data_IF_377254122835
#
_entry.id   IF_377254122835
#
_cell.length_a   1.000
_cell.length_b   1.000
_cell.length_c   1.000
_cell.angle_alpha   90.00
_cell.angle_beta   90.00
_cell.angle_gamma   90.00
#
_symmetry.space_group_name_H-M   'P 1'
#
loop_
_entity.id
_entity.type
_entity.pdbx_description
1 polymer ?
#
# COMPACT_ATOMS: atom_id res chain seq x y z
N UNK A 1 -30.54 7.47 14.59
CA UNK A 1 -29.13 6.69 15.11
C UNK A 1 -28.59 5.75 14.38
N UNK A 2 -29.66 4.98 13.23
CA UNK A 2 -29.44 3.95 12.64
C UNK A 2 -28.67 4.33 11.17
N UNK A 3 -28.92 5.85 10.93
CA UNK A 3 -28.47 6.52 9.80
C UNK A 3 -26.94 6.45 9.66
N UNK A 4 -26.54 7.13 10.78
CA UNK A 4 -25.20 7.20 11.01
C UNK A 4 -24.10 6.57 11.15
N UNK A 5 -24.88 5.01 11.98
CA UNK A 5 -23.66 4.14 11.85
C UNK A 5 -24.35 3.24 10.70
N UNK A 6 -25.36 3.49 9.58
CA UNK A 6 -24.54 2.46 8.28
C UNK A 6 -23.59 3.15 7.45
N UNK A 7 -23.04 4.48 6.94
CA UNK A 7 -21.55 4.58 6.71
C UNK A 7 -20.18 4.16 7.22
N UNK A 8 -20.51 3.96 9.13
CA UNK A 8 -19.52 3.76 9.78
C UNK A 8 -19.29 2.37 9.01
N UNK A 9 -20.21 1.12 9.47
CA UNK A 9 -20.20 -0.09 9.00
C UNK A 9 -19.74 -0.01 7.37
N UNK A 10 -20.95 0.33 6.64
CA UNK A 10 -19.52 -0.43 5.21
C UNK A 10 -17.74 0.46 5.24
N UNK A 11 -17.75 1.51 6.32
CA UNK A 11 -16.04 1.95 6.42
C UNK A 11 -15.69 0.25 6.79
N UNK A 12 -15.81 0.30 8.32
CA UNK A 12 -15.10 -0.84 8.71
C UNK A 12 -15.34 -1.86 7.83
N UNK A 13 -16.27 -2.57 6.86
CA UNK A 13 -16.67 -3.89 6.05
C UNK A 13 -15.22 -3.15 4.99
N UNK A 14 -15.19 -2.12 4.25
CA UNK A 14 -14.54 -2.04 3.10
C UNK A 14 -12.76 -1.13 3.55
N UNK A 15 -12.66 -1.22 4.33
CA UNK A 15 -11.55 -1.03 5.09
C UNK A 15 -10.62 -1.86 5.00
N UNK A 16 -10.53 -3.47 5.25
CA UNK A 16 -9.73 -4.63 5.28
C UNK A 16 -9.30 -4.17 3.45
N UNK A 17 -10.34 -4.12 2.93
CA UNK A 17 -9.56 -4.16 1.43
C UNK A 17 -8.87 -2.97 1.10
N UNK A 18 -9.05 -2.04 1.26
CA UNK A 18 -8.11 -0.52 0.78
C UNK A 18 -6.72 -0.73 2.02
N UNK A 19 -7.05 -1.56 3.21
CA UNK A 19 -5.92 -1.67 3.95
C UNK A 19 -5.05 -2.39 2.89
N UNK A 20 -5.48 -4.01 2.52
CA UNK A 20 -4.94 -4.77 1.28
C UNK A 20 -4.09 -3.98 0.67
N UNK A 21 -4.85 -3.16 0.00
CA UNK A 21 -4.31 -2.58 -1.26
C UNK A 21 -2.80 -1.85 -0.93
N UNK A 22 -3.20 -0.63 0.11
CA UNK A 22 -2.38 -0.08 0.35
C UNK A 22 -1.13 -0.33 1.49
N UNK A 23 -1.04 -1.33 1.94
CA UNK A 23 0.25 -2.28 2.70
C UNK A 23 0.86 -1.99 1.74
N UNK A 24 0.99 -2.53 0.34
CA UNK A 24 2.58 -2.58 -0.69
C UNK A 24 3.04 -1.05 -0.70
N UNK A 25 2.34 -0.27 -1.20
CA UNK A 25 3.09 0.99 -1.43
C UNK A 25 3.45 1.37 0.48
N UNK A 26 2.56 1.28 1.33
CA UNK A 26 3.24 1.64 2.35
C UNK A 26 3.84 1.25 2.92
N UNK A 27 4.52 -0.31 3.16
CA UNK A 27 5.65 -0.90 3.49
C UNK A 27 6.72 -0.69 2.59
N UNK A 28 6.31 -0.57 1.06
CA UNK A 28 8.02 0.31 0.17
C UNK A 28 8.10 1.25 0.89
N UNK A 29 7.18 2.85 1.07
CA UNK A 29 7.65 4.03 1.86
C UNK A 29 8.31 3.73 2.94
N UNK A 30 7.72 3.20 3.79
CA UNK A 30 8.86 2.86 5.30
C UNK A 30 9.57 2.27 4.92
N UNK A 31 10.29 0.95 4.24
CA UNK A 31 11.55 0.58 3.94
C UNK A 31 12.19 2.13 2.90
N UNK A 32 11.63 2.61 2.75
CA UNK A 32 12.93 3.30 1.41
C UNK A 32 13.20 4.83 2.28
N UNK A 33 12.33 5.30 3.06
CA UNK A 33 12.43 6.28 4.01
C UNK A 33 12.87 6.19 5.30
N UNK A 34 12.86 5.10 6.69
CA UNK A 34 13.34 5.30 7.63
C UNK A 34 14.12 3.73 7.66
N UNK A 35 13.88 2.72 6.66
CA UNK A 35 15.19 1.74 6.80
C UNK A 35 14.39 0.33 7.27
N UNK A 36 13.40 0.57 8.01
CA UNK A 36 12.23 -0.42 8.78
C UNK A 36 10.67 0.11 8.30
N UNK A 37 9.71 -0.86 9.10
CA UNK A 37 8.50 -0.54 9.40
C UNK A 37 8.29 -0.38 10.94
N UNK A 38 7.76 1.01 11.71
CA UNK A 38 7.60 0.80 12.95
C UNK A 38 5.99 0.73 12.83
N UNK A 39 5.43 0.11 14.25
CA UNK A 39 4.20 -0.60 14.51
C UNK A 39 3.62 0.87 14.41
N UNK A 40 4.17 1.59 15.70
CA UNK A 40 3.22 2.76 15.59
C UNK A 40 2.79 3.90 14.88
N UNK A 41 3.35 3.88 14.03
CA UNK A 41 3.21 4.43 12.97
C UNK A 41 2.32 3.91 11.85
N UNK A 42 2.55 2.45 11.44
CA UNK A 42 1.70 1.82 11.02
C UNK A 42 0.21 1.70 11.37
N UNK A 43 0.29 2.12 12.92
CA UNK A 43 -1.23 1.76 13.54
C UNK A 43 -2.03 3.35 13.12
N UNK A 44 -1.01 4.80 13.29
CA UNK A 44 -1.40 5.81 13.32
C UNK A 44 -2.29 5.79 11.66
N UNK A 45 -1.17 5.46 10.51
CA UNK A 45 -1.46 6.06 8.85
C UNK A 45 -2.92 4.99 8.53
N UNK A 46 -2.94 3.54 9.36
CA UNK A 46 -3.91 2.81 8.87
C UNK A 46 -5.67 3.63 10.17
N UNK A 47 -5.23 3.70 10.96
CA UNK A 47 -6.60 4.41 11.71
C UNK A 47 -7.41 5.88 10.95
N UNK A 48 -5.71 6.69 10.19
CA UNK A 48 -5.86 7.70 9.51
C UNK A 48 -7.20 7.56 8.67
N UNK A 49 -6.31 6.29 7.48
CA UNK A 49 -7.19 5.69 6.77
C UNK A 49 -8.30 5.13 6.79
N UNK A 50 -8.75 4.51 8.30
CA UNK A 50 -10.34 4.51 8.77
C UNK A 50 -10.93 5.33 9.12
N UNK A 51 -10.48 6.48 9.28
CA UNK A 51 -11.11 7.85 9.69
C UNK A 51 -11.72 8.43 8.47
N UNK A 52 -10.35 8.65 7.34
CA UNK A 52 -10.81 9.06 6.19
C UNK A 52 -11.65 8.49 5.56
N UNK A 53 -11.99 7.21 5.39
CA UNK A 53 -12.92 6.22 4.87
C UNK A 53 -14.39 6.55 5.15
N UNK A 54 -14.22 6.71 6.77
CA UNK A 54 -15.06 7.09 7.50
C UNK A 54 -16.17 8.25 7.58
N UNK A 55 -15.33 9.63 7.37
CA UNK A 55 -15.41 10.52 7.37
C UNK A 55 -16.13 10.72 5.96
N UNK A 56 -15.51 10.07 4.89
CA UNK A 56 -16.26 9.99 3.23
C UNK A 56 -17.39 9.72 3.55
N UNK A 57 -17.99 8.37 4.30
CA UNK A 57 -18.80 7.75 3.70
C UNK A 57 -20.08 8.24 4.70
N UNK A 58 -20.05 8.90 5.50
CA UNK A 58 -20.77 10.04 6.44
C UNK A 58 -21.12 10.97 5.93
N UNK A 59 -20.43 11.77 4.96
CA UNK A 59 -20.61 12.78 3.52
C UNK A 59 -21.33 12.34 2.76
N UNK A 60 -20.87 11.58 1.87
CA UNK A 60 -22.13 10.84 0.74
C UNK A 60 -23.19 10.17 0.99
N UNK A 61 -22.97 9.08 2.14
CA UNK A 61 -24.38 8.23 2.05
C UNK A 61 -25.54 8.99 2.76
N UNK A 62 -26.51 8.60 2.68
CA UNK A 62 -27.33 7.50 1.59
C UNK A 62 -26.95 8.02 -0.21
N UNK A 63 -26.86 7.18 -0.60
CA UNK A 63 -26.89 7.61 -2.12
C UNK A 63 -28.10 7.40 -2.94
N UNK A 64 -28.60 8.24 -3.81
CA UNK A 64 -29.74 7.86 -4.36
C UNK A 64 -29.94 6.69 -5.11
N UNK A 65 -31.12 6.08 -4.73
CA UNK A 65 -31.57 4.79 -5.49
C UNK A 65 -30.93 5.27 -7.03
N UNK A 66 -31.18 5.89 -7.78
CA UNK A 66 -31.34 5.95 -9.65
C UNK A 66 -30.19 7.18 -9.88
N UNK A 67 -29.59 6.99 -10.95
CA UNK A 67 -28.81 7.65 -11.80
C UNK A 67 -29.28 8.99 -12.06
N UNK A 68 -30.48 8.50 -12.49
CA UNK A 68 -31.40 10.11 -13.08
C UNK A 68 -32.34 10.26 -11.83
N UNK A 69 -31.45 11.00 -10.58
CA UNK A 69 -32.15 11.50 -9.54
C UNK A 69 -32.68 13.17 -9.82
N UNK A 70 -32.71 13.82 -11.16
CA UNK A 70 -33.58 14.84 -11.01
C UNK A 70 -35.00 14.92 -11.32
N UNK A 71 -35.65 15.72 -10.22
CA UNK A 71 -36.92 15.67 -10.44
C UNK A 71 -37.81 16.93 -11.61
N UNK A 72 -37.14 18.10 -11.39
CA UNK A 72 -36.59 19.06 -12.07
C UNK A 72 -35.29 19.61 -12.48
N UNK A 73 -35.47 20.44 -13.89
CA UNK A 73 -34.53 20.60 -14.43
C UNK A 73 -33.76 22.39 -13.35
N UNK A 74 -33.42 22.39 -12.41
CA UNK A 74 -33.27 23.48 -11.75
C UNK A 74 -31.89 24.29 -11.38
N UNK A 75 -31.53 25.59 -11.90
CA UNK A 75 -30.39 26.07 -11.63
C UNK A 75 -29.56 25.73 -10.84
N UNK A 76 -28.00 25.88 -10.67
CA UNK A 76 -27.47 24.95 -9.64
C UNK A 76 -27.21 25.77 -8.48
N UNK A 77 -28.23 27.08 -8.80
CA UNK A 77 -27.97 28.01 -7.41
C UNK A 77 -29.16 27.49 -6.69
N UNK A 78 -29.78 26.72 -7.19
CA UNK A 78 -30.67 26.03 -5.64
C UNK A 78 -30.32 24.90 -4.98
N UNK A 79 -29.55 24.85 -5.21
CA UNK A 79 -28.71 23.81 -4.76
C UNK A 79 -27.56 23.91 -3.89
N UNK A 80 -27.45 25.78 -3.56
CA UNK A 80 -26.50 26.37 -2.83
C UNK A 80 -26.90 26.92 -1.77
N UNK A 81 -26.63 26.87 -0.70
CA UNK A 81 -27.22 27.52 0.47
C UNK A 81 -25.65 28.51 0.85
N UNK A 82 -25.41 29.39 0.19
CA UNK A 82 -24.50 30.67 0.40
C UNK A 82 -24.30 31.81 1.61
N UNK A 83 -25.45 31.07 2.74
CA UNK A 83 -25.92 32.50 3.80
C UNK A 83 -25.00 32.18 5.23
N UNK A 84 -24.08 32.33 5.47
CA UNK A 84 -23.46 31.87 6.58
C UNK A 84 -24.34 32.20 8.16
N UNK A 85 -24.08 31.59 8.63
CA UNK A 85 -24.81 31.34 10.31
C UNK A 85 -26.19 30.87 9.89
N UNK A 86 -26.44 29.98 8.66
CA UNK A 86 -28.30 29.76 8.50
C UNK A 86 -28.53 28.81 9.80
N UNK A 87 -27.68 27.77 10.05
CA UNK A 87 -27.66 27.10 11.07
C UNK A 87 -27.87 27.69 12.48
N UNK A 88 -27.37 28.73 13.00
CA UNK A 88 -28.24 29.87 14.10
C UNK A 88 -29.64 29.72 13.80
N UNK A 89 -30.17 30.75 12.75
CA UNK A 89 -31.61 30.25 12.61
C UNK A 89 -32.46 29.41 12.53
N UNK A 90 -32.00 28.18 11.66
CA UNK A 90 -32.56 27.19 12.05
C UNK A 90 -32.57 26.62 13.22
N UNK A 91 -31.48 26.41 14.11
CA UNK A 91 -32.01 25.94 15.30
C UNK A 91 -32.88 26.90 16.63
N UNK A 92 -32.58 28.21 16.17
CA UNK A 92 -33.35 28.89 16.99
C UNK A 92 -35.07 28.57 16.73
N UNK A 93 -35.34 28.94 15.14
CA UNK A 93 -36.80 28.09 14.66
C UNK A 93 -37.20 27.12 15.37
N UNK A 94 -36.22 25.69 15.49
CA UNK A 94 -36.55 24.39 15.92
C UNK A 94 -36.67 24.08 17.20
N UNK A 95 -35.86 25.13 17.92
CA UNK A 95 -35.95 25.12 19.40
C UNK A 95 -36.79 25.10 20.58
N UNK A 96 -37.14 24.04 21.23
CA UNK A 96 -38.38 24.27 22.67
C UNK A 96 -37.16 24.72 23.68
N UNK A 97 -36.15 25.09 23.67
CA UNK A 97 -35.63 25.81 25.09
C UNK A 97 -36.47 27.00 25.37
N UNK A 98 -36.63 27.28 26.68
CA UNK A 98 -37.19 28.46 27.82
C UNK A 98 -35.99 28.62 28.02
N UNK A 99 -35.60 30.13 27.73
CA UNK A 99 -34.19 30.91 28.26
C UNK A 99 -34.34 30.79 29.71
N UNK A 100 -35.44 30.56 30.15
CA UNK A 100 -35.29 30.81 31.93
C UNK A 100 -35.14 29.55 32.84
N UNK A 101 -34.72 28.45 31.67
CA UNK A 101 -35.57 26.99 32.35
C UNK A 101 -34.00 26.46 31.99
N UNK A 102 -32.69 25.96 32.70
CA UNK A 102 -31.75 25.34 32.58
C UNK A 102 -32.15 24.44 32.03
N UNK A 103 -32.57 23.32 33.11
CA UNK A 103 -33.29 22.16 32.40
C UNK A 103 -33.79 21.76 30.77
N UNK A 104 -34.61 22.51 30.32
CA UNK A 104 -34.50 23.04 29.12
C UNK A 104 -33.66 22.88 27.88
N UNK A 105 -32.55 23.67 28.48
CA UNK A 105 -31.07 23.83 27.01
C UNK A 105 -30.83 21.72 27.47
N UNK A 106 -31.46 20.53 27.56
CA UNK A 106 -30.96 19.28 27.35
C UNK A 106 -31.99 19.13 25.96
N UNK A 107 -32.86 19.83 25.32
CA UNK A 107 -33.58 19.58 23.90
C UNK A 107 -32.80 20.20 23.08
N UNK A 108 -31.70 21.25 23.02
CA UNK A 108 -30.87 21.24 22.13
C UNK A 108 -30.36 20.32 21.30
N UNK A 109 -29.78 18.84 22.21
CA UNK A 109 -29.26 17.80 21.74
C UNK A 109 -30.54 16.57 21.14
N UNK A 110 -31.43 16.82 21.01
CA UNK A 110 -32.77 16.54 20.19
C UNK A 110 -33.53 16.83 18.82
N UNK A 111 -32.30 18.69 18.93
CA UNK A 111 -32.74 19.31 18.00
C UNK A 111 -31.74 18.65 16.55
N UNK A 112 -32.41 18.87 15.42
CA UNK A 112 -32.30 18.54 14.49
C UNK A 112 -30.91 19.52 13.33
N UNK A 113 -31.37 20.60 13.70
CA UNK A 113 -30.31 21.72 12.79
C UNK A 113 -28.94 21.94 13.84
N UNK A 114 -29.37 21.64 15.71
CA UNK A 114 -28.02 21.83 16.13
C UNK A 114 -27.26 20.39 16.09
N UNK A 115 -28.04 19.48 16.05
CA UNK A 115 -27.02 18.05 15.92
C UNK A 115 -26.39 18.23 14.69
N UNK A 116 -26.51 18.59 13.57
CA UNK A 116 -26.29 18.67 12.21
C UNK A 116 -24.76 19.47 12.34
N UNK A 117 -25.15 20.58 12.94
CA UNK A 117 -24.06 21.97 12.88
C UNK A 117 -22.78 20.70 14.38
N UNK A 118 -23.03 20.48 15.42
CA UNK A 118 -21.96 19.50 15.99
C UNK A 118 -21.48 18.31 15.15
N UNK A 119 -22.49 17.65 14.37
CA UNK A 119 -21.95 16.85 13.83
C UNK A 119 -20.69 16.84 12.85
N UNK A 120 -20.79 17.76 12.05
CA UNK A 120 -19.96 18.86 11.19
C UNK A 120 -19.08 18.94 12.40
N UNK A 121 -18.60 19.70 12.99
CA UNK A 121 -17.50 19.97 13.81
C UNK A 121 -16.77 18.74 14.26
N UNK A 122 -17.31 17.76 14.92
CA UNK A 122 -16.74 16.41 15.32
C UNK A 122 -16.35 15.33 13.82
N UNK A 123 -16.60 15.96 12.64
CA UNK A 123 -16.35 15.06 11.82
C UNK A 123 -14.93 15.28 11.36
N UNK A 124 -14.54 16.68 11.86
CA UNK A 124 -13.00 17.33 11.29
C UNK A 124 -12.12 17.41 12.44
N UNK A 125 -12.25 16.81 13.51
CA UNK A 125 -11.80 17.08 14.85
C UNK A 125 -10.26 16.45 15.02
N UNK A 126 -10.88 14.82 14.43
CA UNK A 126 -9.69 13.95 13.94
C UNK A 126 -8.76 14.10 13.12
N UNK A 127 -8.79 15.17 12.04
CA UNK A 127 -8.10 15.63 11.05
C UNK A 127 -7.25 16.98 11.50
N UNK A 128 -7.71 17.31 12.23
CA UNK A 128 -6.68 18.87 12.97
C UNK A 128 -6.45 17.99 13.84
N UNK A 129 -6.22 16.65 14.18
CA UNK A 129 -5.20 16.08 15.72
C UNK A 129 -4.72 15.14 14.65
N UNK A 130 -4.59 14.80 13.29
CA UNK A 130 -3.56 13.83 12.73
C UNK A 130 -2.47 15.33 12.12
N UNK A 131 -3.20 16.19 11.58
CA UNK A 131 -2.13 16.81 11.19
C UNK A 131 -1.52 17.90 12.23
N UNK A 132 -1.38 18.04 13.17
CA UNK A 132 -1.02 18.40 14.30
C UNK A 132 0.28 17.67 14.94
N UNK A 133 -0.35 16.47 15.57
CA UNK A 133 0.29 15.11 16.05
C UNK A 133 1.24 14.44 15.08
N UNK A 134 0.54 14.34 14.21
CA UNK A 134 1.61 13.07 13.46
C UNK A 134 2.49 13.83 11.97
N UNK A 135 1.61 14.81 11.62
CA UNK A 135 2.32 15.17 10.54
C UNK A 135 3.19 16.88 10.65
N UNK A 136 2.69 17.19 12.04
CA UNK A 136 3.48 18.38 12.23
C UNK A 136 2.94 19.78 11.79
N UNK A 137 1.99 19.49 11.23
CA UNK A 137 1.17 21.22 10.75
C UNK A 137 1.08 22.34 11.54
N UNK A 138 1.48 23.41 11.31
CA UNK A 138 1.27 24.14 11.92
C UNK A 138 -0.94 24.45 11.90
N UNK A 139 -1.28 25.70 12.75
CA UNK A 139 -2.69 26.33 12.41
C UNK A 139 -2.90 26.69 11.07
N UNK A 140 -2.13 27.32 10.60
CA UNK A 140 -2.65 27.97 9.21
C UNK A 140 -2.60 26.88 8.02
N UNK A 141 -1.85 25.70 8.10
CA UNK A 141 -1.68 24.59 7.12
C UNK A 141 -2.87 23.87 7.33
N UNK A 142 -3.10 23.52 9.26
CA UNK A 142 -4.30 22.52 9.36
C UNK A 142 -5.98 23.72 8.94
N UNK A 143 -6.36 25.25 9.00
CA UNK A 143 -6.91 25.34 8.91
C UNK A 143 -7.21 25.40 7.02
N UNK A 144 -6.36 25.77 5.99
CA UNK A 144 -6.30 25.62 4.47
C UNK A 144 -6.46 23.86 4.86
N UNK A 145 -6.09 22.84 5.24
CA UNK A 145 -6.18 21.31 5.00
C UNK A 145 -7.41 20.87 5.52
N UNK A 146 -8.48 21.84 6.13
CA UNK A 146 -9.63 21.50 6.86
C UNK A 146 -10.61 21.90 6.11
N UNK A 147 -10.70 23.78 5.77
CA UNK A 147 -11.17 24.09 4.47
C UNK A 147 -11.20 23.30 3.29
N UNK A 148 -10.07 22.96 2.72
CA UNK A 148 -10.11 22.34 1.26
C UNK A 148 -10.68 20.64 1.44
N UNK A 149 -10.52 20.39 2.66
CA UNK A 149 -11.55 18.87 2.89
C UNK A 149 -12.98 18.99 3.11
N UNK A 150 -13.21 19.83 3.49
CA UNK A 150 -14.61 20.56 3.76
C UNK A 150 -15.41 21.18 2.39
N UNK A 151 -14.49 21.72 1.03
CA UNK A 151 -15.12 22.39 0.32
C UNK A 151 -14.74 20.75 -0.71
N UNK A 152 -13.89 19.71 -0.78
CA UNK A 152 -13.84 18.56 -1.36
C UNK A 152 -15.27 18.07 -1.09
N UNK A 153 -15.77 17.77 -0.13
CA UNK A 153 -17.03 17.25 0.69
C UNK A 153 -18.30 17.80 -0.26
N UNK A 154 -18.38 19.08 0.12
CA UNK A 154 -19.20 20.15 -0.28
C UNK A 154 -19.67 20.06 -1.98
N UNK A 155 -17.96 20.04 -2.52
CA UNK A 155 -18.05 19.12 -4.04
C UNK A 155 -18.77 18.13 -4.48
N UNK A 156 -18.30 17.15 -3.46
CA UNK A 156 -18.50 15.80 -4.35
C UNK A 156 -20.23 16.06 -4.23
N UNK A 157 -21.25 16.49 -3.04
CA UNK A 157 -22.06 16.44 -3.21
C UNK A 157 -23.10 17.29 -4.28
N UNK A 158 -22.47 18.30 -4.45
CA UNK A 158 -23.04 19.50 -5.96
C UNK A 158 -22.57 19.19 -7.04
N UNK A 159 -21.35 17.98 -7.26
CA UNK A 159 -21.62 17.81 -8.79
C UNK A 159 -22.26 16.09 -8.78
N UNK A 160 -23.11 16.01 -7.94
CA UNK A 160 -23.42 14.76 -7.93
C UNK A 160 -22.72 13.49 -8.33
N UNK A 161 -21.27 13.46 -7.01
CA UNK A 161 -20.27 12.48 -6.98
C UNK A 161 -19.73 12.55 -8.93
N UNK A 162 -19.13 13.85 -8.95
CA UNK A 162 -18.57 14.40 -10.42
C UNK A 162 -19.05 13.91 -11.72
N UNK A 163 -20.46 14.09 -11.53
CA UNK A 163 -21.54 13.51 -12.68
C UNK A 163 -21.76 12.27 -12.75
N UNK A 164 -21.55 11.21 -11.36
CA UNK A 164 -22.63 9.87 -11.55
C UNK A 164 -23.51 10.37 -11.69
N UNK A 165 -24.35 11.64 -11.00
CA UNK A 165 -25.42 11.82 -10.59
C UNK A 165 -25.76 12.57 -11.70
N UNK A 166 -27.09 12.92 -12.41
CA UNK A 166 -27.26 14.15 -13.13
C UNK A 166 -27.77 14.99 -12.26
N UNK A 167 -28.39 15.08 -11.30
CA UNK A 167 -28.68 16.15 -10.35
C UNK A 167 -27.45 16.13 -9.09
N UNK A 168 -27.54 17.11 -8.44
CA UNK A 168 -26.82 17.43 -6.86
C UNK A 168 -27.94 16.57 -5.83
N UNK A 169 -27.29 15.89 -5.46
CA UNK A 169 -28.37 15.01 -4.29
C UNK A 169 -28.23 15.65 -2.90
N UNK A 170 -27.16 16.81 -2.52
CA UNK A 170 -26.96 17.44 -1.14
C UNK A 170 -27.16 18.43 -1.73
N UNK A 171 -27.45 19.71 -0.64
CA UNK A 171 -27.15 20.59 -0.75
C UNK A 171 -25.52 21.34 -0.24
N UNK A 172 -25.04 22.13 -1.17
CA UNK A 172 -23.66 22.45 -0.85
C UNK A 172 -23.84 23.71 0.29
N UNK A 173 -23.47 23.61 1.03
CA UNK A 173 -23.79 24.93 2.28
C UNK A 173 -22.74 25.37 2.84
N UNK A 174 -22.56 26.83 3.42
CA UNK A 174 -21.39 27.54 3.11
C UNK A 174 -21.29 27.37 5.32
N UNK A 175 -22.59 26.68 5.58
CA UNK A 175 -22.24 26.91 6.97
C UNK A 175 -21.26 25.41 7.33
N UNK A 176 -21.37 24.52 6.81
CA UNK A 176 -20.97 23.00 6.85
C UNK A 176 -19.49 23.20 6.18
N UNK A 177 -19.08 24.31 5.65
CA UNK A 177 -17.60 24.81 5.31
C UNK A 177 -16.95 25.32 6.56
N UNK A 178 -17.79 26.12 6.99
CA UNK A 178 -17.54 26.75 8.41
C UNK A 178 -17.12 26.08 9.78
N UNK A 179 -18.14 25.12 9.79
CA UNK A 179 -18.40 23.81 10.80
C UNK A 179 -17.29 22.71 10.76
N UNK A 180 -17.03 22.41 9.63
CA UNK A 180 -16.03 21.47 9.47
C UNK A 180 -14.29 22.36 9.98
N UNK A 181 -14.58 23.21 9.50
CA UNK A 181 -13.15 24.56 9.29
C UNK A 181 -12.79 24.04 10.92
N UNK A 182 -13.60 24.90 11.68
CA UNK A 182 -13.91 25.04 12.75
C UNK A 182 -13.74 23.50 13.67
N UNK A 183 -13.80 22.40 13.22
CA UNK A 183 -13.42 21.31 13.83
C UNK A 183 -12.78 20.94 13.74
N UNK A 184 -11.55 21.22 12.32
CA UNK A 184 -9.98 21.03 12.78
C UNK A 184 -9.11 21.88 12.92
N UNK A 185 -9.61 22.97 13.52
CA UNK A 185 -9.18 23.75 14.21
C UNK A 185 -9.13 23.68 16.11
N UNK A 186 -10.32 23.05 16.29
CA UNK A 186 -10.24 22.84 17.66
C UNK A 186 -9.67 21.42 17.86
N UNK A 187 -9.58 20.68 16.89
CA UNK A 187 -8.77 19.50 16.73
C UNK A 187 -7.57 19.63 16.92
N UNK A 188 -6.64 20.86 16.14
CA UNK A 188 -5.42 20.92 16.24
C UNK A 188 -5.38 21.43 18.19
N UNK A 189 -6.06 22.38 18.35
CA UNK A 189 -5.90 22.77 19.71
C UNK A 189 -5.66 22.21 20.74
N UNK A 190 -6.98 21.21 20.57
CA UNK A 190 -7.11 19.63 21.58
C UNK A 190 -5.75 19.18 21.86
N UNK A 191 -4.88 18.67 20.34
CA UNK A 191 -3.70 18.14 20.61
C UNK A 191 -2.66 18.15 21.03
N UNK A 192 -2.46 18.88 22.19
CA UNK A 192 -1.65 18.53 22.33
C UNK A 192 -1.74 18.05 24.05
N UNK A 193 -2.80 18.03 24.48
CA UNK A 193 -3.79 17.57 25.51
C UNK A 193 -3.81 15.95 25.37
N UNK A 194 -3.84 15.44 24.31
CA UNK A 194 -4.04 14.41 23.82
C UNK A 194 -2.62 13.59 23.77
N UNK A 195 -1.49 14.95 22.78
CA UNK A 195 -0.46 14.16 23.24
C UNK A 195 0.42 13.82 24.31
N UNK A 196 -0.20 14.03 25.33
CA UNK A 196 0.40 13.73 26.41
C UNK A 196 0.22 12.41 27.18
N UNK A 197 -0.53 11.61 26.61
CA UNK A 197 -0.50 10.48 26.30
C UNK A 197 -0.29 9.39 25.56
N UNK A 198 0.08 10.29 24.44
CA UNK A 198 0.66 9.23 23.28
C UNK A 198 1.69 8.63 23.04
N UNK A 199 2.70 8.53 22.24
CA UNK A 199 4.23 8.47 22.42
C UNK A 199 4.55 9.50 21.58
N UNK A 200 5.80 10.22 21.61
CA UNK A 200 6.11 11.21 20.83
C UNK A 200 6.63 11.11 19.33
N UNK A 201 6.19 11.22 18.17
CA UNK A 201 6.47 11.07 17.09
C UNK A 201 7.84 11.21 16.62
N UNK A 202 8.30 12.44 17.00
CA UNK A 202 10.01 12.57 17.23
C UNK A 202 10.78 11.10 17.70
N UNK A 203 10.33 10.62 18.54
CA UNK A 203 11.10 9.97 18.98
C UNK A 203 11.07 8.15 18.53
N UNK A 204 10.34 8.30 17.72
CA UNK A 204 9.75 6.65 16.92
C UNK A 204 11.08 6.15 16.35
N UNK A 205 12.11 6.29 16.36
CA UNK A 205 13.19 6.31 14.89
C UNK A 205 14.49 6.38 16.07
N UNK A 206 14.63 7.06 17.48
CA UNK A 206 15.60 7.24 17.50
C UNK A 206 17.07 6.36 18.76
N UNK A 207 15.97 5.40 19.10
CA UNK A 207 16.41 3.82 19.25
C UNK A 207 17.24 2.76 18.43
N UNK A 208 16.56 3.00 17.04
CA UNK A 208 16.52 2.07 16.48
C UNK A 208 17.90 1.78 15.61
N UNK A 209 18.72 0.73 15.91
CA UNK A 209 19.98 0.12 15.10
C UNK A 209 19.64 -0.41 13.51
N UNK A 210 19.90 0.22 12.53
CA UNK A 210 19.21 -0.67 11.72
C UNK A 210 20.45 -1.35 11.48
N UNK A 211 21.99 -1.54 11.63
CA UNK A 211 23.08 -2.13 11.44
C UNK A 211 22.98 -3.61 12.43
N UNK A 212 21.97 -3.59 12.99
CA UNK A 212 21.63 -4.62 14.24
C UNK A 212 20.71 -5.02 13.79
N UNK A 213 19.38 -4.50 12.62
CA UNK A 213 18.47 -5.34 12.46
C UNK A 213 18.92 -6.41 10.99
N UNK A 214 18.08 -7.14 11.22
CA UNK A 214 17.80 -9.18 10.19
C UNK A 214 16.89 -8.37 8.88
N UNK A 215 17.08 -8.54 8.21
CA UNK A 215 16.29 -8.35 7.03
C UNK A 215 14.98 -9.83 7.01
N UNK A 216 13.62 -9.35 7.17
CA UNK A 216 12.63 -10.05 7.65
C UNK A 216 12.40 -10.99 6.24
N UNK A 217 11.34 -11.62 6.62
CA UNK A 217 10.47 -12.05 5.39
C UNK A 217 10.02 -11.33 4.14
N UNK A 218 8.69 -10.81 4.94
CA UNK A 218 7.97 -9.82 4.30
C UNK A 218 8.95 -8.61 3.31
N UNK A 219 10.19 -8.30 3.83
CA UNK A 219 10.92 -7.24 3.26
C UNK A 219 11.76 -8.32 2.11
N UNK A 220 11.75 -9.28 1.91
CA UNK A 220 12.37 -9.90 1.11
C UNK A 220 11.45 -10.55 0.23
N UNK A 221 9.86 -10.69 0.60
CA UNK A 221 9.08 -10.94 -0.49
C UNK A 221 8.61 -9.99 -1.49
N UNK A 222 8.79 -8.79 -0.80
CA UNK A 222 8.15 -7.77 -1.44
C UNK A 222 9.44 -6.91 -2.91
N UNK A 223 10.93 -7.77 -2.73
CA UNK A 223 12.00 -7.50 -2.70
C UNK A 223 12.01 -8.41 -4.25
N UNK A 224 11.56 -9.36 -4.23
CA UNK A 224 11.17 -11.04 -4.92
C UNK A 224 9.96 -10.44 -5.87
N UNK A 225 9.06 -10.18 -5.36
CA UNK A 225 7.91 -9.59 -6.23
C UNK A 225 8.51 -8.74 -7.35
N UNK A 226 8.94 -7.46 -7.17
CA UNK A 226 9.32 -6.66 -7.95
C UNK A 226 10.35 -6.95 -8.65
N UNK A 227 11.68 -7.80 -8.75
CA UNK A 227 12.22 -8.74 -8.96
C UNK A 227 11.96 -9.55 -10.32
N UNK A 228 10.87 -10.60 -9.61
CA UNK A 228 9.92 -10.91 -10.73
C UNK A 228 8.95 -10.82 -12.12
N UNK A 229 8.26 -9.37 -11.37
CA UNK A 229 7.98 -8.60 -12.75
C UNK A 229 9.14 -8.03 -13.48
N UNK A 230 9.95 -8.00 -13.48
CA UNK A 230 11.29 -7.12 -14.21
C UNK A 230 11.41 -8.56 -15.21
N UNK A 231 11.97 -9.77 -14.13
CA UNK A 231 12.44 -11.16 -15.06
C UNK A 231 11.41 -11.24 -16.34
N UNK A 232 10.20 -11.39 -15.63
CA UNK A 232 9.20 -11.57 -16.79
C UNK A 232 8.62 -10.74 -17.58
N UNK A 233 9.14 -9.66 -17.64
CA UNK A 233 8.90 -8.15 -18.85
C UNK A 233 10.34 -8.85 -19.72
N UNK A 234 11.52 -8.71 -18.92
CA UNK A 234 12.56 -8.87 -19.75
C UNK A 234 12.58 -10.60 -20.47
N UNK A 235 12.26 -11.11 -20.09
CA UNK A 235 12.10 -12.90 -20.39
C UNK A 235 10.87 -12.31 -21.98
N UNK A 236 9.96 -12.31 -21.62
CA UNK A 236 9.16 -11.79 -23.05
C UNK A 236 9.49 -10.70 -23.83
N UNK A 237 10.23 -9.94 -23.30
CA UNK A 237 10.84 -9.02 -24.76
C UNK A 237 11.78 -9.70 -25.25
N UNK A 238 13.01 -10.34 -24.60
CA UNK A 238 13.82 -11.09 -25.25
C UNK A 238 13.58 -12.87 -25.97
N UNK A 239 12.65 -13.10 -25.55
CA UNK A 239 11.93 -14.16 -26.14
C UNK A 239 11.21 -13.57 -27.48
N UNK A 240 10.10 -12.63 -27.77
CA UNK A 240 10.15 -11.98 -28.72
C UNK A 240 10.84 -11.48 -29.76
N UNK A 241 11.95 -11.09 -28.88
CA UNK A 241 13.21 -10.68 -29.99
C UNK A 241 13.95 -11.68 -30.59
N UNK A 242 13.99 -12.70 -29.99
CA UNK A 242 15.14 -13.99 -30.50
C UNK A 242 13.14 -14.97 -31.63
N UNK A 243 12.33 -15.14 -31.40
CA UNK A 243 11.08 -15.44 -31.84
C UNK A 243 11.29 -14.69 -33.54
N UNK A 244 11.16 -13.94 -33.10
CA UNK A 244 10.96 -12.31 -34.32
C UNK A 244 12.45 -13.16 -35.70
N UNK A 245 13.89 -13.23 -34.89
CA UNK A 245 14.65 -13.34 -35.16
C UNK A 245 15.10 -14.80 -36.31
N UNK A 246 14.17 -15.48 -35.06
CA UNK A 246 14.58 -16.84 -35.77
C UNK A 246 13.49 -17.33 -37.16
N UNK A 247 12.29 -16.22 -37.01
CA UNK A 247 11.09 -16.48 -37.71
C UNK A 247 11.95 -15.90 -39.27
N UNK A 248 12.45 -14.52 -39.14
CA UNK A 248 13.39 -13.84 -40.17
C UNK A 248 14.40 -15.07 -41.31
N UNK A 249 15.28 -15.85 -40.06
CA UNK A 249 16.51 -16.30 -40.48
C UNK A 249 15.82 -17.72 -40.96
N UNK A 250 14.99 -18.11 -40.52
CA UNK A 250 14.38 -19.35 -41.11
C UNK A 250 13.58 -19.59 -42.26
N UNK A 251 13.07 -17.79 -42.36
CA UNK A 251 12.10 -17.74 -43.31
C UNK A 251 10.39 -18.53 -42.89
N UNK A 252 10.66 -18.23 -41.64
CA UNK A 252 9.25 -19.43 -41.90
C UNK A 252 8.01 -18.40 -40.92
N UNK A 253 6.97 -17.81 -41.48
CA UNK A 253 6.28 -17.74 -40.45
C UNK A 253 5.21 -18.16 -39.07
N UNK A 254 5.47 -19.15 -39.05
CA UNK A 254 4.89 -20.30 -37.75
C UNK A 254 6.05 -21.12 -36.65
N UNK A 255 6.29 -20.42 -35.64
CA UNK A 255 7.58 -21.36 -35.20
C UNK A 255 6.43 -22.15 -34.01
N UNK A 256 6.83 -23.44 -33.96
CA UNK A 256 6.35 -24.18 -33.69
C UNK A 256 6.31 -24.10 -32.18
N UNK A 257 5.24 -24.85 -31.12
CA UNK A 257 5.46 -24.61 -29.97
C UNK A 257 6.39 -25.06 -29.33
N UNK A 258 7.14 -26.05 -29.31
CA UNK A 258 8.46 -26.99 -28.99
C UNK A 258 9.44 -25.94 -28.55
N UNK A 259 9.22 -25.24 -30.10
CA UNK A 259 10.58 -24.53 -30.57
C UNK A 259 10.35 -22.38 -29.67
N UNK A 260 8.82 -22.25 -29.62
CA UNK A 260 8.65 -20.95 -28.48
C UNK A 260 9.20 -21.36 -26.96
N UNK A 261 9.08 -22.82 -26.31
CA UNK A 261 8.82 -23.20 -25.24
C UNK A 261 11.02 -23.19 -24.65
N UNK A 262 11.16 -23.57 -25.95
CA UNK A 262 13.01 -23.31 -26.14
C UNK A 262 13.32 -22.15 -25.83
N UNK A 263 12.78 -21.41 -26.80
CA UNK A 263 13.28 -19.72 -26.57
C UNK A 263 12.93 -19.28 -25.76
N UNK A 264 11.92 -19.18 -25.23
CA UNK A 264 11.34 -18.89 -23.43
C UNK A 264 12.28 -19.53 -22.96
N UNK A 265 12.18 -20.80 -22.34
CA UNK A 265 13.48 -21.57 -21.18
C UNK A 265 14.98 -20.67 -21.47
N UNK A 266 15.52 -20.75 -22.60
CA UNK A 266 17.09 -20.02 -22.92
C UNK A 266 16.78 -18.50 -22.54
N UNK A 267 15.31 -18.05 -23.22
CA UNK A 267 15.45 -16.42 -22.66
C UNK A 267 15.83 -16.83 -21.21
N UNK A 268 14.96 -17.04 -20.72
CA UNK A 268 14.71 -17.32 -18.86
C UNK A 268 16.28 -17.45 -18.51
N UNK A 269 16.90 -17.97 -18.58
CA UNK A 269 18.34 -18.41 -18.09
C UNK A 269 19.04 -17.13 -18.39
N UNK A 270 19.00 -17.00 -19.28
CA UNK A 270 20.24 -15.69 -20.26
C UNK A 270 19.92 -14.55 -19.08
N UNK A 271 18.11 -14.27 -18.65
CA UNK A 271 17.76 -13.21 -18.25
C UNK A 271 18.49 -12.91 -16.62
N UNK A 272 17.63 -14.50 -16.39
CA UNK A 272 18.24 -14.93 -14.69
C UNK A 272 20.11 -14.28 -14.31
N UNK A 273 20.76 -14.82 -15.37
CA UNK A 273 22.58 -14.95 -15.35
C UNK A 273 22.35 -13.23 -15.45
N UNK A 274 22.03 -13.04 -16.11
CA UNK A 274 22.22 -11.24 -16.10
C UNK A 274 21.63 -10.07 -14.94
N UNK A 275 20.42 -10.29 -14.63
CA UNK A 275 19.52 -10.23 -13.62
C UNK A 275 20.26 -10.19 -12.09
N UNK A 276 20.23 -11.46 -11.56
CA UNK A 276 20.58 -11.93 -10.33
C UNK A 276 22.48 -12.02 -10.52
N UNK A 277 23.35 -12.71 -11.41
CA UNK A 277 24.61 -12.50 -11.41
C UNK A 277 25.43 -11.30 -11.88
N UNK A 278 25.33 -10.92 -13.08
CA UNK A 278 26.09 -10.05 -13.59
C UNK A 278 25.42 -8.04 -12.72
N UNK A 279 24.13 -8.04 -12.99
CA UNK A 279 23.86 -6.83 -12.20
C UNK A 279 24.54 -6.20 -11.06
N UNK A 280 24.78 -7.31 -9.57
CA UNK A 280 24.27 -7.41 -8.71
C UNK A 280 25.78 -7.26 -8.36
N UNK A 281 26.64 -7.96 -9.26
CA UNK A 281 28.73 -7.83 -8.97
C UNK A 281 28.67 -6.51 -8.89
N UNK A 282 28.36 -5.06 -10.08
CA UNK A 282 28.64 -3.97 -10.31
C UNK A 282 27.73 -3.13 -9.54
N UNK A 283 26.65 -3.66 -8.84
CA UNK A 283 25.74 -2.72 -8.41
C UNK A 283 25.88 -2.93 -6.45
N UNK A 284 26.93 -3.53 -6.40
CA UNK A 284 27.53 -4.03 -4.70
C UNK A 284 26.34 -4.70 -4.00
N UNK A 285 25.84 -5.74 -4.68
CA UNK A 285 24.62 -7.00 -4.38
C UNK A 285 23.46 -6.62 -4.44
N UNK A 286 23.20 -5.54 -5.25
CA UNK A 286 21.76 -4.92 -5.40
C UNK A 286 20.57 -5.65 -6.56
N UNK A 287 19.89 -5.86 -6.60
CA UNK A 287 18.67 -5.75 -7.79
C UNK A 287 17.69 -4.70 -7.52
N UNK A 288 17.30 -4.30 -8.86
CA UNK A 288 16.06 -3.19 -8.54
C UNK A 288 14.84 -3.68 -7.70
N UNK A 289 14.27 -4.89 -7.60
CA UNK A 289 14.04 -4.92 -5.99
C UNK A 289 14.59 -4.90 -4.56
N UNK A 290 15.63 -5.55 -4.79
CA UNK A 290 16.51 -5.12 -4.18
C UNK A 290 16.75 -3.31 -3.18
N UNK A 291 16.82 -2.38 -4.51
CA UNK A 291 17.12 -1.54 -4.08
C UNK A 291 15.99 -0.69 -3.61
N UNK A 292 14.13 -1.14 -4.36
CA UNK A 292 13.29 -0.80 -3.81
C UNK A 292 13.31 -0.82 -2.15
N UNK A 293 13.41 -2.22 -1.60
CA UNK A 293 13.48 -2.77 -0.28
C UNK A 293 14.52 -1.82 -0.06
N UNK A 294 15.75 -1.20 -0.06
CA UNK A 294 16.88 -0.72 0.97
C UNK A 294 17.33 -2.22 1.39
N UNK A 295 17.70 -3.27 0.93
CA UNK A 295 18.57 -4.62 1.02
C UNK A 295 19.25 -4.14 0.23
N UNK A 296 20.67 -5.58 0.23
CA UNK A 296 21.12 -5.73 -0.38
C UNK A 296 22.10 -7.08 -0.05
N UNK A 297 23.20 -8.10 -0.94
CA UNK A 297 23.40 -8.99 -0.68
C UNK A 297 24.54 -8.95 -0.45
N UNK A 298 25.72 -9.77 0.54
CA UNK A 298 26.65 -9.38 0.94
C UNK A 298 27.52 -10.98 1.06
N UNK A 299 28.67 -11.23 0.93
CA UNK A 299 29.41 -12.33 1.61
C UNK A 299 29.42 -12.53 3.25
N UNK A 300 29.43 -13.69 3.85
CA UNK A 300 29.67 -13.61 5.23
C UNK A 300 30.19 -14.92 5.37
N UNK A 301 31.24 -15.03 5.00
CA UNK A 301 32.51 -16.40 4.81
C UNK A 301 32.85 -16.23 6.44
N UNK A 302 33.06 -16.03 7.32
CA UNK A 302 33.26 -16.30 8.48
C UNK A 302 31.95 -15.47 9.33
N UNK A 303 31.78 -15.91 10.75
CA UNK A 303 30.94 -15.71 11.27
C UNK A 303 31.25 -14.38 11.53
N UNK A 304 30.84 -12.54 11.14
CA UNK A 304 31.19 -11.52 11.76
C UNK A 304 31.48 -10.90 10.62
N UNK A 305 32.64 -11.13 9.86
CA UNK A 305 33.16 -10.67 8.71
C UNK A 305 32.39 -10.46 8.01
N UNK A 306 32.10 -9.16 7.39
CA UNK A 306 31.23 -8.71 6.04
C UNK A 306 31.93 -8.97 4.72
N UNK A 307 32.13 -8.74 3.61
CA UNK A 307 32.71 -8.15 2.66
C UNK A 307 32.08 -8.50 1.64
N UNK A 308 32.58 -7.73 0.42
CA UNK A 308 32.19 -7.57 -0.70
C UNK A 308 32.13 -8.60 -1.13
N UNK A 309 30.90 -8.60 -1.78
CA UNK A 309 30.08 -10.04 -2.99
C UNK A 309 30.67 -10.04 -3.97
N UNK A 310 31.42 -11.56 -4.23
CA UNK A 310 31.93 -11.67 -5.62
C UNK A 310 30.81 -12.52 -6.92
N UNK A 311 31.18 -12.30 -8.17
CA UNK A 311 30.31 -12.96 -8.98
C UNK A 311 30.34 -14.46 -8.56
N UNK A 312 30.67 -15.14 -7.81
CA UNK A 312 30.74 -16.59 -7.76
C UNK A 312 30.12 -16.99 -6.44
N UNK A 313 30.17 -15.86 -5.45
CA UNK A 313 28.92 -15.88 -4.55
C UNK A 313 27.57 -15.89 -4.96
N UNK A 314 27.00 -14.72 -6.03
CA UNK A 314 25.91 -15.06 -6.68
C UNK A 314 25.35 -15.86 -7.47
N UNK A 315 26.47 -16.60 -7.97
CA UNK A 315 26.25 -18.09 -9.24
C UNK A 315 25.83 -18.71 -8.05
N UNK A 316 26.57 -19.16 -6.82
CA UNK A 316 25.97 -20.25 -6.15
C UNK A 316 24.88 -19.88 -5.47
N UNK A 317 24.37 -18.84 -4.92
CA UNK A 317 23.40 -17.94 -4.41
C UNK A 317 22.12 -18.21 -5.32
N UNK A 318 22.41 -18.06 -6.56
CA UNK A 318 21.30 -18.00 -7.45
C UNK A 318 21.54 -19.10 -8.76
N UNK A 319 21.98 -19.45 -8.90
CA UNK A 319 21.69 -20.76 -9.39
C UNK A 319 21.13 -22.06 -8.77
N UNK A 320 21.78 -21.99 -7.78
CA UNK A 320 20.72 -23.32 -6.67
C UNK A 320 19.59 -22.64 -6.00
N UNK A 321 19.12 -21.76 -6.33
CA UNK A 321 17.46 -21.29 -6.03
C UNK A 321 16.97 -21.25 -7.53
N UNK A 322 17.07 -20.44 -8.70
CA UNK A 322 16.30 -20.78 -9.99
C UNK A 322 16.81 -21.78 -10.95
N UNK A 323 18.22 -21.85 -11.15
CA UNK A 323 18.43 -23.25 -11.80
C UNK A 323 17.89 -24.76 -11.07
N UNK A 324 18.20 -24.50 -10.22
CA UNK A 324 18.21 -25.78 -9.06
C UNK A 324 16.93 -25.94 -8.92
N UNK A 325 16.31 -25.32 -7.60
CA UNK A 325 15.02 -25.26 -7.50
C UNK A 325 13.67 -25.22 -7.99
N UNK A 326 13.98 -23.86 -9.35
CA UNK A 326 12.66 -23.44 -10.21
C UNK A 326 13.07 -23.96 -11.60
N UNK A 327 13.87 -24.65 -12.05
CA UNK A 327 14.20 -25.76 -13.29
C UNK A 327 14.30 -26.38 -13.13
N UNK A 328 14.23 -27.09 -12.02
CA UNK A 328 13.78 -28.61 -11.53
C UNK A 328 12.63 -28.78 -11.92
N UNK A 329 11.46 -27.62 -11.31
CA UNK A 329 10.03 -27.58 -11.28
C UNK A 329 9.90 -27.62 -12.40
N UNK A 330 10.30 -26.31 -13.49
CA UNK A 330 9.81 -25.87 -14.76
C UNK A 330 10.39 -27.39 -15.76
N UNK A 331 11.13 -28.00 -15.68
CA UNK A 331 11.60 -29.18 -16.34
C UNK A 331 10.41 -30.44 -16.04
N UNK A 332 9.98 -30.54 -14.82
CA UNK A 332 9.00 -31.70 -14.37
C UNK A 332 7.78 -31.46 -15.16
N UNK A 333 7.51 -29.87 -15.64
CA UNK A 333 6.22 -29.62 -16.28
C UNK A 333 6.38 -29.20 -17.69
N UNK A 334 7.86 -29.00 -17.73
CA UNK A 334 7.56 -29.18 -19.68
C UNK A 334 7.47 -30.75 -19.90
N UNK A 335 8.15 -31.82 -19.05
CA UNK A 335 7.70 -33.20 -19.37
C UNK A 335 6.69 -33.38 -19.25
N UNK A 336 5.95 -32.89 -18.97
CA UNK A 336 4.62 -33.37 -18.17
C UNK A 336 3.57 -32.82 -19.77
N UNK A 337 3.99 -31.77 -20.24
CA UNK A 337 3.32 -31.24 -21.41
C UNK A 337 3.74 -31.50 -22.64
N UNK A 338 4.52 -31.80 -22.86
CA UNK A 338 5.69 -32.55 -23.93
C UNK A 338 6.23 -33.96 -23.81
N UNK A 339 6.23 -34.32 -23.13
CA UNK A 339 6.97 -35.67 -22.99
C UNK A 339 4.93 -36.72 -23.77
N UNK A 340 5.56 -37.46 -24.42
CA UNK A 340 4.49 -38.36 -24.49
C UNK A 340 4.46 -39.84 -23.83
N UNK A 341 3.97 -39.34 -22.72
CA UNK A 341 4.20 -39.79 -21.39
C UNK A 341 2.59 -40.79 -21.80
N UNK A 342 3.46 -42.05 -20.83
CA UNK A 342 1.90 -43.03 -20.35
C UNK A 342 1.13 -42.69 -19.04
N UNK A 343 -0.27 -42.64 -19.08
CA UNK A 343 -1.10 -41.69 -17.89
C UNK A 343 -0.79 -41.93 -16.82
N UNK A 344 -0.07 -43.50 -16.07
CA UNK A 344 0.40 -43.79 -15.21
C UNK A 344 1.99 -42.86 -14.81
N UNK A 345 2.61 -42.11 -15.75
CA UNK A 345 3.62 -41.33 -15.49
C UNK A 345 3.84 -39.99 -15.44
N UNK A 346 2.41 -39.52 -15.93
CA UNK A 346 2.08 -38.30 -15.63
C UNK A 346 1.13 -38.42 -14.35
N UNK A 347 0.47 -38.99 -14.11
CA UNK A 347 -0.38 -38.99 -12.68
C UNK A 347 1.21 -39.21 -11.70
N UNK A 348 1.98 -39.80 -12.00
CA UNK A 348 3.44 -39.87 -10.76
C UNK A 348 3.98 -38.48 -11.06
N UNK A 349 4.54 -38.11 -12.14
CA UNK A 349 4.87 -36.28 -11.52
C UNK A 349 4.19 -35.53 -11.70
N UNK A 350 2.85 -35.74 -11.84
CA UNK A 350 2.17 -34.53 -10.41
C UNK A 350 1.95 -34.92 -9.41
N UNK A 351 2.14 -36.25 -8.91
CA UNK A 351 2.51 -36.17 -7.69
C UNK A 351 3.78 -35.94 -6.82
N UNK A 352 4.84 -36.37 -7.72
CA UNK A 352 6.12 -35.67 -7.39
C UNK A 352 5.87 -34.06 -6.84
N UNK A 353 5.72 -33.20 -8.30
CA UNK A 353 5.71 -32.03 -8.18
C UNK A 353 4.76 -31.63 -6.71
N UNK A 354 3.76 -31.92 -6.64
CA UNK A 354 3.10 -31.97 -5.56
C UNK A 354 3.60 -31.82 -4.46
N UNK A 355 4.08 -32.89 -3.96
CA UNK A 355 5.34 -33.34 -2.79
C UNK A 355 6.15 -32.23 -2.48
N UNK A 356 6.97 -31.79 -3.90
CA UNK A 356 7.68 -31.28 -4.00
C UNK A 356 7.35 -29.55 -3.67
N UNK A 357 6.46 -29.22 -4.01
CA UNK A 357 5.83 -28.00 -3.58
C UNK A 357 5.46 -27.75 -2.35
N UNK A 358 5.01 -29.34 -1.70
CA UNK A 358 4.58 -28.97 -0.13
C UNK A 358 5.73 -29.02 0.62
N UNK A 359 6.70 -29.70 0.66
CA UNK A 359 8.27 -29.96 1.10
C UNK A 359 9.02 -28.41 1.29
N UNK A 360 8.67 -27.68 0.17
CA UNK A 360 9.41 -26.21 -0.22
C UNK A 360 8.75 -25.36 0.45
N UNK A 361 6.98 -25.67 0.48
CA UNK A 361 5.82 -24.62 1.53
C UNK A 361 6.45 -24.97 2.80
N UNK A 362 6.57 -26.28 3.82
CA UNK A 362 6.57 -26.87 4.97
C UNK A 362 8.08 -26.03 5.35
N UNK A 363 8.65 -26.14 4.44
CA UNK A 363 10.02 -25.54 5.12
C UNK A 363 9.96 -24.14 5.36
N UNK A 364 9.55 -23.31 3.85
CA UNK A 364 9.47 -22.08 4.23
C UNK A 364 8.45 -21.64 5.39
N UNK A 365 7.80 -22.54 5.68
CA UNK A 365 6.49 -22.48 7.67
C UNK A 365 7.34 -22.26 8.29
N UNK A 366 7.89 -23.30 8.64
CA UNK A 366 8.61 -23.76 9.36
C UNK A 366 9.84 -22.78 10.16
N UNK A 367 10.71 -22.12 8.80
CA UNK A 367 11.61 -21.18 8.85
C UNK A 367 10.90 -19.96 9.43
N UNK A 368 9.65 -19.26 9.29
CA UNK A 368 9.12 -18.36 9.44
C UNK A 368 8.68 -18.43 10.94
N UNK A 369 8.24 -19.57 11.27
CA UNK A 369 7.86 -20.10 13.15
C UNK A 369 9.70 -20.07 13.58
N UNK A 370 10.23 -20.51 13.51
CA UNK A 370 11.90 -20.60 14.10
C UNK A 370 12.32 -19.66 14.06
N UNK A 371 11.92 -18.33 13.97
CA UNK A 371 13.01 -17.01 13.60
C UNK A 371 13.94 -17.42 13.47
N UNK A 372 14.55 -18.07 12.72
CA UNK A 372 15.67 -17.89 11.71
C UNK A 372 15.25 -17.96 10.55
N UNK A 373 16.34 -15.92 10.53
CA UNK A 373 15.69 -15.92 8.59
C UNK A 373 17.11 -15.77 7.70
N UNK A 374 17.39 -17.11 7.79
CA UNK A 374 18.34 -17.64 6.83
C UNK A 374 17.93 -19.25 5.94
N UNK A 375 18.43 -18.77 5.03
CA UNK A 375 17.55 -19.74 4.23
C UNK A 375 18.52 -20.75 3.72
N UNK A 376 18.19 -21.89 2.82
CA UNK A 376 19.15 -22.92 2.79
C UNK A 376 20.40 -22.64 1.82
N UNK A 377 19.51 -21.52 0.87
CA UNK A 377 20.46 -21.03 -0.34
C UNK A 377 21.61 -20.14 -0.04
N UNK A 378 21.10 -19.27 0.97
CA UNK A 378 21.84 -18.49 2.05
C UNK A 378 23.34 -19.24 2.74
N UNK A 379 22.59 -20.11 3.32
CA UNK A 379 23.51 -21.25 4.11
C UNK A 379 24.73 -21.35 3.41
N UNK A 380 23.95 -22.15 2.08
CA UNK A 380 25.48 -22.99 1.29
C UNK A 380 25.99 -21.77 0.28
N UNK A 381 25.45 -20.82 0.12
CA UNK A 381 25.93 -19.55 -0.72
C UNK A 381 27.11 -18.78 -0.27
N UNK A 382 27.05 -19.10 1.19
CA UNK A 382 27.43 -18.23 2.20
C UNK A 382 27.23 -16.39 2.02
N UNK A 383 26.66 -16.41 1.76
CA UNK A 383 25.58 -14.90 1.36
C UNK A 383 24.43 -14.80 2.61
N UNK A 384 24.48 -13.36 2.71
CA UNK A 384 23.01 -12.61 3.33
C UNK A 384 22.60 -11.58 2.84
N UNK A 385 21.04 -11.25 2.96
CA UNK A 385 20.63 -9.75 3.22
C UNK A 385 20.88 -9.21 4.05
N UNK A 386 21.68 -7.85 4.06
CA UNK A 386 21.43 -6.64 4.64
C UNK A 386 20.82 -5.32 4.50
N UNK A 387 20.41 -4.71 5.50
CA UNK A 387 20.06 -3.36 5.54
C UNK A 387 21.02 -2.45 4.78
N UNK A 388 20.76 -1.70 3.82
CA UNK A 388 21.86 -0.74 2.79
C UNK A 388 21.40 0.11 4.74
N UNK A 389 22.28 1.06 4.36
CA UNK A 389 22.64 1.94 5.18
C UNK A 389 22.24 3.31 4.49
N UNK A 390 22.02 4.43 5.17
CA UNK A 390 21.57 6.01 4.28
C UNK A 390 22.95 5.99 3.41
N UNK A 391 24.05 6.32 4.21
CA UNK A 391 25.77 6.63 4.12
C UNK A 391 25.69 6.08 2.83
N UNK A 392 25.93 4.91 2.74
CA UNK A 392 26.20 4.18 1.40
C UNK A 392 25.20 4.29 0.50
N UNK A 393 24.07 4.85 0.58
CA UNK A 393 23.52 5.43 -0.97
C UNK A 393 23.78 6.70 -0.95
N UNK A 394 24.36 7.53 -0.54
CA UNK A 394 24.81 8.83 -0.89
C UNK A 394 26.07 8.58 -1.78
N UNK A 395 26.90 7.75 -1.34
CA UNK A 395 28.63 7.39 -2.14
C UNK A 395 28.13 7.16 -3.04
N UNK A 396 27.20 5.68 -3.83
CA UNK A 396 26.91 5.43 -5.21
C UNK A 396 26.18 6.30 -5.95
N UNK A 397 25.71 7.73 -5.07
CA UNK A 397 25.11 8.41 -6.32
C UNK A 397 26.22 9.48 -6.37
N UNK A 398 27.02 9.71 -5.64
CA UNK A 398 28.11 10.15 -6.09
C UNK A 398 29.85 9.83 -6.57
N UNK A 399 29.60 8.66 -6.98
CA UNK A 399 30.38 8.31 -7.83
C UNK A 399 29.95 8.10 -9.29
N UNK A 400 28.67 8.14 -9.60
CA UNK A 400 28.34 8.38 -11.03
C UNK A 400 27.34 9.40 -11.73
N UNK A 401 28.41 10.67 -11.15
CA UNK A 401 28.40 12.46 -11.68
C UNK A 401 29.65 12.32 -12.42
#
# INVERSE_FOLDING_TARGET
MNEYLFPIKIALFTFPIAAFFLTLPFLIIQYRKYGYVNKYRAFILYSLLLYAMSAYYLVILPLPANVNNCTTREALTHYMQLRPFTFISDTLKETRVVWSEPASFMHLFKERAFLQALFNIFLTIPAGVYLRYYFRKGLGATLLFSLGLSLFFELTQLTGLYGIYQCPYRLFDVDDLMLNTLGGIIGYWITPILAAFLPKTENLDKDVELDKMTVGFIRRGIAYIFDNIIIGIATSILSMIVSASSAVVLQTTDIGSLEKSFINAFSFVIVIMIYFMVIPTVTGGRTLGKWITRIHVIADRREGELQEITFMDLVKRYALLYYGVYGLFSLMAWVANYGELPAYADVALLLVRAVFVFVLGAYFVIQLFRGNKILFYERVSGTRNVITLREEMEDHQGTSS
#
